data_IF_998563050303
#
_entry.id   IF_998563050303
#
_cell.length_a   1.000
_cell.length_b   1.000
_cell.length_c   1.000
_cell.angle_alpha   90.00
_cell.angle_beta   90.00
_cell.angle_gamma   90.00
#
_symmetry.space_group_name_H-M   'P 1'
#
loop_
_entity.id
_entity.type
_entity.pdbx_description
1 polymer ?
#
# COMPACT_ATOMS: atom_id res chain seq x y z
N UNK A 1 3.39 39.33 8.95
CA UNK A 1 4.07 38.73 10.31
C UNK A 1 4.25 37.20 10.08
N UNK A 2 5.51 36.51 9.41
CA UNK A 2 5.86 35.11 9.00
C UNK A 2 6.15 34.48 9.89
N UNK A 3 5.27 33.37 9.79
CA UNK A 3 4.62 32.41 11.75
C UNK A 3 6.33 31.18 11.24
N UNK A 4 6.42 30.75 12.45
CA UNK A 4 7.43 29.80 13.13
C UNK A 4 7.56 28.97 11.86
N UNK A 5 5.99 28.59 11.62
CA UNK A 5 6.10 27.08 11.01
C UNK A 5 6.75 27.99 9.42
N UNK A 6 6.36 28.99 8.88
CA UNK A 6 7.21 29.51 7.44
C UNK A 6 8.83 29.71 7.67
N UNK A 7 9.45 29.64 9.09
CA UNK A 7 10.70 29.51 9.08
C UNK A 7 11.20 28.00 9.34
N UNK A 8 10.04 27.18 9.86
CA UNK A 8 10.80 25.74 9.99
C UNK A 8 10.35 25.01 8.63
N UNK A 9 9.87 25.24 7.57
CA UNK A 9 9.37 24.70 6.62
C UNK A 9 11.05 25.00 5.82
N UNK A 10 11.06 26.48 6.14
CA UNK A 10 12.22 27.17 5.32
C UNK A 10 13.71 26.53 5.36
N UNK A 11 13.77 25.82 7.09
CA UNK A 11 15.08 25.46 7.64
C UNK A 11 14.87 23.81 6.94
N UNK A 12 13.94 22.91 7.14
CA UNK A 12 13.74 21.57 6.65
C UNK A 12 13.86 21.60 5.60
N UNK A 13 13.74 22.60 4.49
CA UNK A 13 13.72 22.59 3.08
C UNK A 13 15.04 23.22 2.59
N UNK A 14 15.74 23.90 3.44
CA UNK A 14 17.36 24.35 2.69
C UNK A 14 18.46 23.38 3.18
N UNK A 15 18.09 22.50 4.10
CA UNK A 15 18.87 21.12 4.45
C UNK A 15 18.52 20.54 3.21
N UNK A 16 18.27 20.58 1.90
CA UNK A 16 18.26 19.59 0.74
C UNK A 16 19.60 18.80 0.74
N UNK A 17 20.11 17.66 0.33
CA UNK A 17 20.80 17.58 -0.62
C UNK A 17 21.87 18.15 -1.07
N UNK A 18 20.68 19.08 -2.50
CA UNK A 18 21.59 20.02 -3.29
C UNK A 18 22.16 21.36 -2.93
N UNK A 19 21.80 21.13 -1.43
CA UNK A 19 22.55 22.76 -1.08
C UNK A 19 23.66 22.56 0.43
N UNK A 20 23.41 21.30 0.60
CA UNK A 20 24.52 20.61 0.99
C UNK A 20 26.28 20.17 0.68
N UNK A 21 25.56 19.84 -0.97
CA UNK A 21 26.80 19.57 -2.41
C UNK A 21 26.69 19.64 -3.46
N UNK A 22 27.60 20.84 -3.74
CA UNK A 22 27.89 21.50 -5.10
C UNK A 22 27.47 19.70 -6.28
N UNK A 23 27.89 19.15 -5.66
CA UNK A 23 27.72 17.67 -6.87
C UNK A 23 27.51 16.49 -5.89
N UNK A 24 26.91 15.69 -7.07
CA UNK A 24 26.31 14.26 -6.01
C UNK A 24 27.32 13.49 -5.16
N UNK A 25 27.21 13.38 -3.95
CA UNK A 25 28.14 13.20 -3.47
C UNK A 25 28.51 11.44 -3.44
N UNK A 26 29.62 11.25 -3.57
CA UNK A 26 30.50 9.63 -4.07
C UNK A 26 30.11 8.72 -2.68
N UNK A 27 29.93 7.72 -2.85
CA UNK A 27 30.25 6.55 -1.94
C UNK A 27 30.64 5.15 -2.30
N UNK A 28 31.53 4.51 -1.79
CA UNK A 28 32.10 3.29 -2.01
C UNK A 28 31.19 2.12 -1.32
N UNK A 29 30.80 1.12 -2.01
CA UNK A 29 29.65 0.20 -1.21
C UNK A 29 30.80 -1.44 -1.80
N UNK A 30 30.94 -1.70 -0.63
CA UNK A 30 31.38 -3.50 -0.92
C UNK A 30 30.72 -4.32 -0.46
N UNK A 31 31.02 -5.81 -0.85
CA UNK A 31 30.42 -6.61 -0.31
C UNK A 31 31.18 -6.95 0.53
N UNK A 32 30.21 -7.33 1.90
CA UNK A 32 30.67 -8.12 2.91
C UNK A 32 32.05 -9.14 3.06
N UNK A 33 30.83 -10.09 2.15
CA UNK A 33 31.54 -11.28 2.21
C UNK A 33 33.06 -10.99 1.80
N UNK A 34 34.05 -11.51 2.09
CA UNK A 34 35.48 -12.52 1.85
C UNK A 34 35.69 -13.29 0.93
N UNK A 35 34.81 -14.18 1.39
CA UNK A 35 35.05 -15.53 1.17
C UNK A 35 33.76 -16.22 0.30
N UNK A 36 33.55 -16.82 -0.65
CA UNK A 36 32.63 -17.65 -1.15
C UNK A 36 31.69 -18.59 -0.39
N UNK A 37 29.94 -18.73 -0.34
CA UNK A 37 29.34 -19.55 0.79
C UNK A 37 29.20 -20.98 0.76
N UNK A 38 29.57 -21.56 -0.78
CA UNK A 38 29.82 -22.65 -1.01
C UNK A 38 30.76 -23.59 -1.08
N UNK A 39 31.95 -23.07 -1.21
CA UNK A 39 33.51 -23.53 -1.26
C UNK A 39 34.43 -22.63 -0.78
N UNK A 40 34.26 -22.30 -0.08
CA UNK A 40 35.10 -20.70 1.43
C UNK A 40 36.16 -20.38 0.38
N UNK A 41 36.27 -20.06 -1.19
CA UNK A 41 37.21 -19.95 -1.41
C UNK A 41 37.54 -18.17 -1.36
N UNK A 42 38.24 -17.48 -1.68
CA UNK A 42 38.79 -16.06 -1.25
C UNK A 42 38.11 -15.15 -2.76
N UNK A 43 37.16 -14.71 -2.63
CA UNK A 43 36.46 -13.63 -3.36
C UNK A 43 37.38 -12.61 -4.27
N UNK A 44 37.23 -13.09 -5.65
CA UNK A 44 37.86 -11.81 -6.48
C UNK A 44 36.85 -10.48 -7.06
N UNK A 45 37.78 -9.36 -7.18
CA UNK A 45 37.11 -8.14 -7.92
C UNK A 45 36.55 -8.77 -9.22
N UNK A 46 35.11 -8.28 -9.81
CA UNK A 46 34.37 -9.00 -10.85
C UNK A 46 34.31 -7.30 -11.53
N UNK A 47 33.78 -6.74 -10.99
CA UNK A 47 34.06 -4.83 -11.27
C UNK A 47 33.71 -3.77 -10.59
N UNK A 48 33.91 -2.53 -10.28
CA UNK A 48 33.91 -2.02 -10.02
C UNK A 48 33.40 -0.56 -10.47
N UNK A 49 32.17 -0.04 -10.34
CA UNK A 49 30.96 0.45 -11.14
C UNK A 49 30.28 1.80 -10.83
N UNK A 50 30.47 2.82 -10.72
CA UNK A 50 29.53 3.92 -10.40
C UNK A 50 28.11 3.69 -10.54
N UNK A 51 27.06 3.80 -10.28
CA UNK A 51 25.64 4.42 -10.80
C UNK A 51 25.08 4.88 -9.71
N UNK A 52 23.92 5.82 -10.49
CA UNK A 52 23.19 7.10 -9.80
C UNK A 52 22.02 6.39 -9.03
N UNK A 53 21.65 6.78 -8.26
CA UNK A 53 20.85 6.79 -6.52
C UNK A 53 20.11 7.84 -6.17
N UNK A 54 19.45 7.76 -6.22
CA UNK A 54 18.45 8.65 -5.72
C UNK A 54 17.29 8.47 -4.28
N UNK A 55 17.24 8.69 -3.10
CA UNK A 55 16.80 8.25 -1.89
C UNK A 55 16.32 9.65 -1.45
N UNK A 56 15.21 9.18 -0.81
CA UNK A 56 14.38 10.73 0.62
C UNK A 56 15.50 11.57 1.11
N UNK A 57 16.30 10.79 2.04
CA UNK A 57 17.06 11.31 2.93
C UNK A 57 18.56 12.10 2.39
N UNK A 58 18.87 11.42 1.14
CA UNK A 58 20.03 12.70 0.59
C UNK A 58 20.04 13.08 -0.52
N UNK A 59 18.56 12.80 -1.56
CA UNK A 59 18.42 13.08 -2.91
C UNK A 59 19.52 12.52 -3.49
N UNK A 60 20.30 12.79 -4.81
CA UNK A 60 21.63 12.28 -5.95
C UNK A 60 22.69 11.92 -5.35
N UNK A 61 22.62 10.90 -5.43
CA UNK A 61 24.76 10.35 -5.25
C UNK A 61 25.27 9.42 -6.06
N UNK A 62 26.14 9.28 -6.43
CA UNK A 62 27.21 8.61 -7.20
C UNK A 62 27.32 6.93 -6.10
N UNK A 63 26.63 6.19 -6.05
CA UNK A 63 27.32 4.35 -5.55
C UNK A 63 27.98 4.18 -6.76
N UNK A 64 29.73 3.95 -5.89
CA UNK A 64 30.41 2.90 -6.22
C UNK A 64 30.60 1.72 -5.83
N UNK A 65 29.88 0.53 -6.49
CA UNK A 65 29.54 -0.31 -5.84
C UNK A 65 30.98 -1.51 -6.39
N UNK A 66 31.82 -2.10 -5.63
CA UNK A 66 32.36 -3.07 -6.14
C UNK A 66 31.70 -4.48 -5.84
N UNK A 67 31.68 -5.37 -7.02
CA UNK A 67 31.40 -6.26 -7.35
C UNK A 67 32.31 -7.67 -7.33
N UNK A 68 32.02 -8.74 -6.49
CA UNK A 68 32.96 -9.67 -6.15
C UNK A 68 31.96 -11.10 -7.01
N UNK A 69 32.94 -11.91 -7.08
CA UNK A 69 32.97 -13.34 -7.77
C UNK A 69 33.82 -14.22 -7.24
N UNK A 70 33.27 -15.37 -7.11
CA UNK A 70 33.67 -16.78 -6.66
C UNK A 70 34.49 -17.38 -8.20
N UNK A 71 35.58 -17.64 -8.43
CA UNK A 71 36.44 -18.45 -9.71
C UNK A 71 35.46 -19.17 -10.00
N UNK A 72 35.47 -20.18 -8.32
CA UNK A 72 34.77 -21.85 -9.00
C UNK A 72 33.69 -22.39 -9.47
N UNK A 73 32.47 -21.40 -8.32
CA UNK A 73 31.48 -21.62 -8.52
C UNK A 73 30.65 -20.52 -9.49
N UNK A 74 31.66 -19.42 -9.86
CA UNK A 74 30.86 -18.49 -10.72
C UNK A 74 29.62 -17.12 -10.06
N UNK A 75 29.98 -17.68 -8.64
CA UNK A 75 28.76 -16.86 -7.48
C UNK A 75 29.35 -15.27 -7.39
N UNK A 76 28.37 -14.47 -7.67
CA UNK A 76 28.80 -12.91 -7.45
C UNK A 76 27.62 -12.22 -6.25
N UNK A 77 28.70 -11.97 -5.75
CA UNK A 77 28.72 -10.96 -4.28
C UNK A 77 28.63 -9.43 -4.66
N UNK A 78 27.67 -8.86 -3.78
CA UNK A 78 27.18 -7.52 -4.02
C UNK A 78 27.03 -6.68 -2.70
N UNK A 79 26.78 -5.61 -2.81
CA UNK A 79 26.81 -4.66 -1.17
C UNK A 79 25.85 -5.22 -0.86
N UNK A 80 25.56 -5.52 0.63
CA UNK A 80 24.09 -5.71 1.43
C UNK A 80 23.48 -4.67 1.22
N UNK A 81 24.74 -3.63 2.06
CA UNK A 81 24.58 -2.04 2.38
C UNK A 81 23.23 -1.50 1.20
N UNK A 82 24.52 -1.61 0.01
CA UNK A 82 23.66 -0.93 -1.09
C UNK A 82 22.19 -1.69 -1.66
N UNK A 83 22.26 -3.20 -1.46
CA UNK A 83 20.67 -3.53 -1.54
C UNK A 83 19.89 -3.21 -0.75
N UNK A 84 20.41 -2.66 0.46
CA UNK A 84 19.10 -2.60 1.22
C UNK A 84 18.68 -0.92 1.24
N UNK A 85 19.16 -0.25 0.09
CA UNK A 85 18.64 0.65 -0.37
C UNK A 85 18.29 1.47 -0.98
N UNK A 86 18.53 0.63 -2.07
CA UNK A 86 17.89 0.30 -4.01
C UNK A 86 18.15 -1.14 -4.51
N UNK A 87 16.56 -1.05 -5.30
CA UNK A 87 16.80 -2.86 -5.82
C UNK A 87 18.38 -2.34 -6.75
N UNK A 88 18.36 -3.89 -7.59
CA UNK A 88 18.84 -4.01 -8.81
C UNK A 88 18.63 -3.16 -10.14
N UNK A 89 19.74 -2.67 -10.65
CA UNK A 89 19.52 -1.82 -11.96
C UNK A 89 18.36 -0.73 -11.84
N UNK A 90 18.13 -0.23 -10.49
CA UNK A 90 17.20 0.51 -9.80
C UNK A 90 17.80 2.26 -9.71
N UNK A 91 17.26 3.17 -9.93
CA UNK A 91 18.07 4.48 -9.79
C UNK A 91 16.87 4.79 -8.13
N UNK A 92 16.10 4.53 -8.10
CA UNK A 92 15.16 5.09 -6.94
C UNK A 92 15.38 3.95 -5.42
N UNK A 93 15.71 4.57 -4.62
CA UNK A 93 15.31 3.73 -3.51
C UNK A 93 14.46 3.72 -3.20
N UNK A 94 14.20 2.05 -2.17
CA UNK A 94 13.04 1.96 -1.61
C UNK A 94 12.12 2.93 -0.82
N UNK A 95 12.67 3.59 -0.15
CA UNK A 95 11.96 4.64 0.44
C UNK A 95 10.96 5.72 -0.13
N UNK A 96 11.51 6.00 -1.96
CA UNK A 96 10.98 6.88 -2.37
C UNK A 96 9.95 6.05 -3.23
N UNK A 97 10.09 4.68 -3.75
CA UNK A 97 8.97 4.10 -3.57
C UNK A 97 7.74 3.67 -2.50
N UNK A 98 8.20 3.88 -1.23
CA UNK A 98 7.39 3.38 -0.35
C UNK A 98 6.69 5.01 -0.63
N UNK A 99 7.48 6.07 -0.47
CA UNK A 99 6.78 7.26 -0.47
C UNK A 99 5.60 7.47 -1.70
N UNK A 100 6.00 7.36 -3.15
CA UNK A 100 5.07 6.82 -3.99
C UNK A 100 3.90 6.31 -3.79
N UNK A 101 4.44 5.08 -3.44
CA UNK A 101 3.33 3.77 -3.33
C UNK A 101 1.84 4.72 -1.86
N UNK A 102 2.63 4.96 -0.68
CA UNK A 102 1.34 5.54 -0.02
C UNK A 102 0.83 7.12 -0.35
N UNK A 103 1.78 7.93 -1.67
CA UNK A 103 1.20 9.29 -2.14
C UNK A 103 -0.22 8.70 -2.92
N UNK A 104 0.28 7.75 -4.02
CA UNK A 104 -1.02 7.52 -4.65
C UNK A 104 -2.42 6.60 -4.06
N UNK A 105 -1.91 5.51 -2.93
CA UNK A 105 -2.95 4.39 -2.47
C UNK A 105 -3.31 4.91 -1.00
N UNK A 106 -2.66 6.02 -0.34
CA UNK A 106 -3.51 5.79 0.72
C UNK A 106 -3.69 7.80 0.89
N UNK A 107 -2.91 8.18 0.03
CA UNK A 107 -3.65 9.82 -0.06
C UNK A 107 -4.35 10.34 -0.60
N UNK A 108 -4.54 9.38 -2.06
CA UNK A 108 -5.00 9.60 -3.15
C UNK A 108 -4.51 10.80 -3.98
N UNK A 109 -3.11 11.03 -3.76
CA UNK A 109 -2.75 12.57 -4.82
C UNK A 109 -2.41 12.04 -5.99
N UNK A 110 -3.08 12.93 -7.22
CA UNK A 110 -2.42 13.00 -8.70
C UNK A 110 -0.99 13.29 -8.64
N UNK A 111 0.01 12.43 -9.83
CA UNK A 111 0.83 12.01 -9.73
C UNK A 111 1.91 13.16 -9.82
N UNK A 112 1.33 14.44 -10.52
CA UNK A 112 1.45 15.70 -10.84
C UNK A 112 2.01 16.65 -9.03
N UNK A 113 1.26 16.20 -8.22
CA UNK A 113 1.37 16.79 -6.87
C UNK A 113 2.05 16.28 -6.23
N UNK A 114 2.50 14.29 -6.54
CA UNK A 114 3.92 13.62 -6.31
C UNK A 114 4.96 14.07 -6.53
N UNK A 115 4.92 14.56 -7.73
CA UNK A 115 6.22 15.05 -8.58
C UNK A 115 6.84 16.79 -7.77
N UNK A 116 5.34 17.78 -7.61
CA UNK A 116 6.05 18.97 -6.62
C UNK A 116 6.57 18.30 -5.32
N UNK A 117 6.11 17.75 -4.62
CA UNK A 117 6.28 17.33 -3.59
C UNK A 117 8.04 16.47 -3.28
N UNK A 118 8.38 15.76 -4.31
CA UNK A 118 9.26 15.17 -4.56
C UNK A 118 10.46 16.34 -4.88
N UNK A 119 10.08 16.96 -5.65
CA UNK A 119 10.84 18.22 -6.25
C UNK A 119 11.40 18.98 -4.74
N UNK A 120 10.59 19.53 -4.30
CA UNK A 120 10.76 20.42 -3.15
C UNK A 120 11.87 19.39 -2.35
N UNK A 121 12.04 18.04 -1.92
CA UNK A 121 12.89 16.93 -1.44
C UNK A 121 13.79 17.03 -2.51
N UNK A 122 14.26 17.61 -3.22
CA UNK A 122 15.37 17.72 -3.99
C UNK A 122 15.28 16.48 -5.12
N UNK A 123 14.14 15.90 -5.31
CA UNK A 123 13.81 14.28 -6.45
C UNK A 123 13.46 14.62 -7.75
N UNK A 124 14.09 15.03 -8.84
CA UNK A 124 13.49 15.35 -9.87
C UNK A 124 13.25 13.86 -10.51
N UNK A 125 11.29 13.71 -11.10
CA UNK A 125 11.27 12.56 -11.12
C UNK A 125 9.70 12.70 -12.38
N UNK A 126 9.74 12.28 -13.58
CA UNK A 126 8.66 12.27 -14.16
C UNK A 126 7.92 12.10 -13.62
N UNK A 127 6.04 12.36 -14.33
CA UNK A 127 5.37 11.46 -13.58
C UNK A 127 5.23 10.29 -13.99
N UNK A 128 5.81 9.91 -15.60
CA UNK A 128 5.58 8.37 -15.96
C UNK A 128 6.31 7.48 -15.12
N UNK A 129 7.10 8.12 -14.84
CA UNK A 129 8.18 7.64 -13.51
C UNK A 129 7.09 7.37 -12.01
N UNK A 130 6.73 8.14 -11.61
CA UNK A 130 5.51 8.36 -10.53
C UNK A 130 4.38 6.93 -10.58
N UNK A 131 4.15 6.82 -12.09
CA UNK A 131 3.08 5.74 -12.23
C UNK A 131 3.74 4.49 -12.50
N UNK A 132 4.79 4.62 -13.01
CA UNK A 132 5.70 2.97 -12.70
C UNK A 132 5.88 2.99 -11.46
N UNK A 133 6.54 3.40 -10.57
CA UNK A 133 6.69 3.18 -9.21
C UNK A 133 5.16 2.88 -8.33
N UNK A 134 4.77 3.95 -8.81
CA UNK A 134 2.84 2.80 -8.17
C UNK A 134 2.25 1.30 -8.63
N UNK A 135 2.88 1.21 -9.80
CA UNK A 135 2.40 -0.18 -10.25
C UNK A 135 3.86 -1.13 -9.86
N UNK A 136 4.86 -0.54 -9.48
CA UNK A 136 5.85 -1.29 -8.79
C UNK A 136 5.54 -1.82 -7.20
N UNK A 137 5.73 -0.76 -7.16
CA UNK A 137 4.97 -0.42 -5.06
C UNK A 137 4.36 -1.94 -4.87
N UNK A 138 3.11 -1.90 -5.61
CA UNK A 138 1.93 -2.31 -5.74
C UNK A 138 2.55 -4.11 -5.63
N UNK A 139 3.62 -4.64 -7.06
CA UNK A 139 4.36 -5.85 -7.00
C UNK A 139 5.24 -5.59 -5.39
N UNK A 140 5.37 -5.08 -5.23
CA UNK A 140 6.74 -5.53 -3.98
C UNK A 140 6.07 -5.16 -3.03
N UNK A 141 4.83 -4.85 -2.15
CA UNK A 141 4.39 -4.86 -1.32
C UNK A 141 3.78 -6.06 -1.57
N UNK A 142 2.86 -6.42 -2.66
CA UNK A 142 2.17 -8.33 -2.63
C UNK A 142 3.40 -9.31 -1.83
N UNK A 143 4.93 -9.32 -2.90
CA UNK A 143 5.71 -10.15 -2.66
C UNK A 143 5.97 -9.71 -1.32
N UNK A 144 6.53 -8.51 -0.77
CA UNK A 144 6.82 -9.04 1.05
C UNK A 144 6.06 -9.14 1.56
N UNK A 145 4.69 -8.92 0.89
CA UNK A 145 3.34 -9.73 2.27
C UNK A 145 3.33 -11.16 2.26
N UNK A 146 3.61 -11.64 0.94
CA UNK A 146 3.28 -13.26 0.79
C UNK A 146 4.54 -14.00 1.16
N UNK A 147 5.69 -12.97 1.63
CA UNK A 147 7.17 -13.38 2.07
C UNK A 147 6.84 -13.90 3.42
N UNK A 148 6.30 -12.70 4.19
CA UNK A 148 6.16 -12.55 5.48
C UNK A 148 4.80 -13.48 5.97
N UNK A 149 4.37 -14.54 5.35
CA UNK A 149 3.41 -14.88 5.90
C UNK A 149 3.55 -15.93 6.98
N UNK A 150 4.37 -16.47 7.03
CA UNK A 150 5.35 -17.34 8.35
C UNK A 150 5.12 -16.49 9.30
N UNK A 151 5.45 -15.17 9.03
CA UNK A 151 5.76 -14.51 10.67
C UNK A 151 4.54 -13.82 10.62
N UNK A 152 3.60 -13.61 10.10
CA UNK A 152 1.84 -12.81 10.21
C UNK A 152 1.43 -14.12 10.93
N UNK A 153 1.72 -15.81 10.22
CA UNK A 153 1.05 -16.63 11.00
C UNK A 153 1.56 -17.42 12.57
N UNK A 154 2.63 -16.84 12.45
CA UNK A 154 3.36 -16.74 13.91
C UNK A 154 3.00 -16.00 15.05
N UNK A 155 2.88 -14.33 14.40
CA UNK A 155 2.35 -13.92 15.59
C UNK A 155 0.59 -13.60 15.63
N UNK A 156 -0.21 -14.42 14.66
CA UNK A 156 -1.27 -14.79 15.00
C UNK A 156 -1.78 -15.70 16.15
N UNK A 157 -0.27 -16.71 16.07
CA UNK A 157 -0.59 -17.50 16.94
C UNK A 157 -0.08 -17.74 18.04
N UNK A 158 0.38 -16.56 18.22
CA UNK A 158 1.34 -16.11 19.46
C UNK A 158 0.07 -15.02 20.29
N UNK A 159 -0.80 -14.31 19.47
CA UNK A 159 -2.49 -13.86 20.12
C UNK A 159 -3.10 -14.56 20.13
N UNK A 160 -3.13 -16.02 20.23
CA UNK A 160 -4.01 -17.17 20.24
C UNK A 160 -5.00 -17.60 19.13
N UNK A 161 -4.92 -16.92 17.94
CA UNK A 161 -5.26 -17.13 16.98
C UNK A 161 -5.55 -16.12 15.99
N UNK A 162 -6.56 -15.89 15.43
CA UNK A 162 -7.18 -15.20 14.39
C UNK A 162 -8.75 -15.08 14.13
N UNK A 163 -9.16 -14.29 13.47
CA UNK A 163 -10.88 -13.95 13.23
C UNK A 163 -11.16 -13.52 11.51
N UNK A 164 -11.38 -14.73 11.19
CA UNK A 164 -11.12 -14.41 9.33
C UNK A 164 -12.47 -13.42 9.09
N UNK A 165 -12.77 -12.26 8.89
CA UNK A 165 -13.48 -11.71 8.39
C UNK A 165 -13.14 -11.26 6.89
N UNK A 166 -14.54 -12.00 6.52
CA UNK A 166 -14.25 -11.70 4.72
C UNK A 166 -15.46 -10.61 4.01
N UNK A 167 -15.31 -9.94 3.36
CA UNK A 167 -15.86 -8.89 2.66
C UNK A 167 -15.39 -8.69 1.01
N UNK A 168 -16.24 -8.68 1.17
CA UNK A 168 -16.66 -8.27 -0.84
C UNK A 168 -17.07 -6.95 -1.10
N UNK A 169 -16.32 -5.98 -2.11
CA UNK A 169 -16.52 -4.86 -2.33
C UNK A 169 -16.93 -4.58 -4.38
N UNK A 170 -17.64 -4.17 -4.72
CA UNK A 170 -17.62 -3.97 -5.95
C UNK A 170 -17.68 -1.91 -5.93
N UNK A 171 -16.90 -1.57 -7.33
CA UNK A 171 -16.49 -0.79 -7.76
C UNK A 171 -17.18 -0.85 -9.25
N UNK A 172 -17.87 0.51 -9.34
CA UNK A 172 -18.90 0.44 -10.87
C UNK A 172 -17.28 0.44 -12.09
N UNK A 173 -18.24 -0.44 -13.35
CA UNK A 173 -17.31 -1.27 -13.92
C UNK A 173 -16.09 -1.74 -13.91
N UNK A 174 -16.02 -2.72 -12.71
CA UNK A 174 -14.68 -3.13 -11.81
C UNK A 174 -15.23 -4.44 -11.13
N UNK A 175 -14.33 -5.68 -11.73
CA UNK A 175 -14.59 -7.10 -11.07
C UNK A 175 -14.21 -6.67 -9.39
N UNK A 176 -15.26 -7.75 -9.26
CA UNK A 176 -15.56 -8.27 -7.96
C UNK A 176 -13.86 -7.80 -6.73
N UNK A 177 -13.71 -7.23 -5.36
CA UNK A 177 -12.70 -7.00 -4.87
C UNK A 177 -12.91 -7.99 -3.52
N UNK A 178 -12.61 -9.33 -3.25
CA UNK A 178 -12.86 -9.82 -1.98
C UNK A 178 -11.73 -10.16 -1.14
N UNK A 179 -12.25 -9.69 -0.20
CA UNK A 179 -10.46 -9.18 1.07
C UNK A 179 -11.15 -10.49 1.97
N UNK A 180 -9.83 -10.91 2.76
CA UNK A 180 -9.56 -11.50 3.99
C UNK A 180 -8.76 -10.18 4.86
N UNK A 181 -9.54 -10.50 6.17
CA UNK A 181 -8.52 -10.22 7.21
C UNK A 181 -8.54 -10.34 8.48
N UNK A 182 -7.80 -10.51 9.11
CA UNK A 182 -7.68 -10.77 10.68
C UNK A 182 -8.22 -9.62 11.00
N UNK A 183 -9.18 -9.77 12.21
CA UNK A 183 -9.96 -9.15 12.73
C UNK A 183 -9.02 -8.67 13.61
N UNK A 184 -8.56 -9.12 14.63
CA UNK A 184 -7.52 -8.96 15.96
C UNK A 184 -6.45 -7.96 15.87
N UNK A 185 -5.71 -8.71 14.68
CA UNK A 185 -4.66 -7.86 14.33
C UNK A 185 -4.63 -7.15 13.24
N UNK A 186 -5.85 -6.32 12.98
CA UNK A 186 -6.16 -5.49 11.80
C UNK A 186 -5.14 -6.20 10.42
N UNK A 187 -5.13 -6.75 9.72
CA UNK A 187 -4.03 -7.18 8.99
C UNK A 187 -4.69 -8.19 7.69
N UNK A 188 -4.59 -7.34 6.52
CA UNK A 188 -5.41 -7.85 5.22
C UNK A 188 -4.54 -9.40 5.33
N UNK A 189 -5.28 -10.61 5.32
CA UNK A 189 -4.56 -11.59 4.54
C UNK A 189 -4.02 -12.02 2.95
N UNK A 190 -5.39 -11.40 2.59
CA UNK A 190 -5.64 -11.77 1.30
C UNK A 190 -6.35 -10.70 0.44
N UNK A 191 -6.34 -10.58 -0.62
CA UNK A 191 -7.15 -10.32 -1.81
C UNK A 191 -7.37 -10.60 -3.22
N UNK A 192 -8.48 -10.88 -3.86
CA UNK A 192 -8.62 -11.19 -4.87
C UNK A 192 -9.79 -10.31 -5.64
N UNK A 193 -9.15 -10.19 -7.37
CA UNK A 193 -10.55 -9.72 -8.01
C UNK A 193 -10.95 -10.67 -8.46
N UNK A 194 -12.15 -10.52 -8.62
CA UNK A 194 -13.29 -11.77 -9.21
C UNK A 194 -14.08 -11.26 -9.81
N UNK A 195 -14.65 -12.15 -10.81
CA UNK A 195 -15.28 -11.82 -11.72
C UNK A 195 -16.97 -11.90 -11.65
N UNK A 196 -17.28 -13.11 -10.34
CA UNK A 196 -18.55 -13.18 -10.09
C UNK A 196 -18.43 -13.65 -8.30
N UNK A 197 -19.09 -13.83 -7.70
CA UNK A 197 -19.39 -13.91 -5.68
C UNK A 197 -19.73 -15.58 -5.98
N UNK A 198 -19.70 -16.33 -6.89
CA UNK A 198 -20.02 -17.76 -6.57
C UNK A 198 -19.06 -18.01 -5.61
N UNK A 199 -19.46 -19.30 -5.21
CA UNK A 199 -18.77 -19.88 -4.30
C UNK A 199 -17.74 -20.87 -4.90
N UNK A 200 -17.38 -21.14 -6.50
CA UNK A 200 -15.72 -21.85 -7.01
C UNK A 200 -15.34 -21.08 -7.08
N UNK A 201 -15.64 -19.79 -7.15
CA UNK A 201 -14.35 -18.39 -7.42
C UNK A 201 -13.80 -18.14 -6.03
N UNK A 202 -14.74 -18.71 -4.89
CA UNK A 202 -14.55 -18.24 -3.75
C UNK A 202 -13.62 -19.26 -3.10
N UNK A 203 -13.72 -20.65 -2.88
CA UNK A 203 -13.61 -21.47 -2.70
C UNK A 203 -11.48 -21.63 -2.73
N UNK A 204 -11.00 -21.25 -3.99
CA UNK A 204 -9.51 -21.48 -4.35
C UNK A 204 -8.73 -20.10 -3.20
N UNK A 205 -9.47 -19.05 -3.37
CA UNK A 205 -8.64 -17.43 -2.41
C UNK A 205 -8.86 -18.16 -0.89
N UNK A 206 -9.89 -19.09 -0.32
CA UNK A 206 -9.97 -19.58 1.36
C UNK A 206 -9.46 -20.17 1.46
N UNK A 207 -8.89 -21.42 0.25
CA UNK A 207 -7.58 -22.27 0.65
C UNK A 207 -6.56 -21.46 0.52
N UNK A 208 -6.23 -20.72 -0.34
CA UNK A 208 -4.75 -20.24 -0.30
C UNK A 208 -4.87 -19.45 1.29
N UNK A 209 -5.58 -18.49 1.73
CA UNK A 209 -5.72 -18.33 3.00
C UNK A 209 -5.41 -19.64 4.42
N UNK A 210 -6.31 -20.74 4.17
CA UNK A 210 -6.30 -21.63 4.91
C UNK A 210 -4.67 -21.93 4.61
N UNK A 211 -4.01 -22.33 4.04
CA UNK A 211 -2.61 -22.77 3.23
C UNK A 211 -1.18 -22.42 3.74
N UNK A 212 -1.64 -20.70 4.02
CA UNK A 212 -0.45 -19.62 4.41
C UNK A 212 -0.87 -19.64 6.07
N UNK A 213 -2.10 -19.12 6.80
CA UNK A 213 -2.41 -19.26 7.98
C UNK A 213 -2.66 -19.90 8.72
N UNK A 214 -3.45 -20.97 8.31
CA UNK A 214 -4.21 -22.08 9.06
C UNK A 214 -5.12 -22.18 9.26
N UNK A 215 -5.97 -22.88 9.94
CA UNK A 215 -7.54 -22.40 11.06
C UNK A 215 -7.63 -21.39 11.23
N UNK A 216 -8.85 -20.21 10.98
CA UNK A 216 -9.13 -19.45 11.84
C UNK A 216 -10.16 -19.88 13.11
N UNK A 217 -10.00 -19.07 13.81
CA UNK A 217 -11.00 -19.49 15.20
C UNK A 217 -12.25 -19.61 14.58
N UNK A 218 -12.37 -18.38 14.13
CA UNK A 218 -13.80 -17.77 13.66
C UNK A 218 -13.84 -16.93 12.69
N UNK A 219 -15.14 -17.20 12.03
CA UNK A 219 -15.41 -16.56 10.59
C UNK A 219 -16.76 -15.16 11.01
N UNK A 220 -16.10 -13.93 9.92
CA UNK A 220 -17.33 -13.13 9.84
C UNK A 220 -17.64 -12.80 8.96
N UNK A 221 -18.60 -13.15 8.39
CA UNK A 221 -19.16 -12.46 7.26
C UNK A 221 -20.68 -11.78 6.70
N UNK A 222 -20.73 -11.20 5.47
CA UNK A 222 -21.77 -11.39 5.16
C UNK A 222 -23.43 -12.24 4.91
N UNK A 223 -24.21 -12.33 4.88
CA UNK A 223 -25.19 -13.35 4.25
C UNK A 223 -25.10 -14.10 2.86
N UNK A 224 -23.75 -13.52 2.25
CA UNK A 224 -23.92 -14.07 0.52
C UNK A 224 -24.11 -15.25 0.53
N UNK A 225 -24.82 -15.90 0.13
CA UNK A 225 -24.69 -17.23 -0.35
C UNK A 225 -23.66 -17.74 -1.48
N UNK A 226 -23.02 -17.12 -2.04
CA UNK A 226 -21.58 -17.30 -2.43
C UNK A 226 -20.50 -17.81 -1.44
N UNK A 227 -20.65 -16.35 -0.34
CA UNK A 227 -19.81 -16.84 0.86
C UNK A 227 -20.19 -18.31 1.78
N UNK A 228 -21.28 -18.12 1.86
CA UNK A 228 -21.90 -18.57 3.01
C UNK A 228 -21.55 -20.52 2.18
N UNK A 229 -21.41 -20.61 1.07
CA UNK A 229 -20.94 -22.10 0.42
C UNK A 229 -19.92 -22.15 0.50
N UNK A 230 -19.12 -21.43 0.19
CA UNK A 230 -17.66 -21.68 0.25
C UNK A 230 -16.62 -21.96 1.56
N UNK A 231 -17.49 -20.78 2.77
CA UNK A 231 -16.78 -20.87 4.18
C UNK A 231 -17.39 -22.27 4.64
N UNK A 232 -18.39 -23.02 4.33
CA UNK A 232 -19.28 -24.24 4.81
C UNK A 232 -18.52 -25.18 4.17
N UNK A 233 -17.74 -25.61 2.61
CA UNK A 233 -16.52 -26.60 2.38
C UNK A 233 -15.36 -26.13 2.71
N UNK A 234 -14.60 -25.26 2.95
CA UNK A 234 -13.50 -25.03 3.13
C UNK A 234 -13.47 -24.90 5.00
N UNK A 235 -14.33 -24.58 5.63
CA UNK A 235 -14.25 -24.27 7.08
C UNK A 235 -15.29 -25.04 7.54
N UNK A 236 -15.75 -26.48 7.59
CA UNK A 236 -16.78 -27.26 7.92
C UNK A 236 -17.29 -26.84 9.42
N UNK A 237 -15.63 -27.20 10.21
CA UNK A 237 -16.04 -27.05 12.28
C UNK A 237 -15.77 -25.61 12.53
N UNK A 238 -15.72 -24.58 11.94
CA UNK A 238 -15.04 -23.20 12.39
C UNK A 238 -16.71 -22.51 12.91
N UNK A 239 -16.34 -21.70 13.96
CA UNK A 239 -17.38 -21.12 14.16
C UNK A 239 -17.61 -19.72 13.47
N UNK A 240 -19.07 -19.62 13.08
CA UNK A 240 -19.34 -19.07 11.51
C UNK A 240 -20.27 -17.75 12.06
N UNK A 241 -20.25 -16.19 11.86
CA UNK A 241 -21.08 -15.52 12.39
C UNK A 241 -21.17 -14.46 11.62
N UNK A 242 -21.78 -13.97 11.34
CA UNK A 242 -22.63 -12.95 10.88
C UNK A 242 -22.17 -11.04 10.71
N UNK A 243 -21.73 -10.79 10.06
CA UNK A 243 -21.24 -9.29 10.40
C UNK A 243 -22.87 -8.69 10.63
N UNK A 244 -22.40 -7.97 11.73
CA UNK A 244 -23.70 -7.32 12.60
C UNK A 244 -23.89 -5.85 11.53
N UNK A 245 -22.81 -5.57 11.49
CA UNK A 245 -22.69 -3.75 10.24
C UNK A 245 -23.76 -3.80 9.19
N UNK A 246 -23.37 -5.37 8.17
CA UNK A 246 -24.32 -5.70 7.36
C UNK A 246 -25.84 -5.98 7.41
N UNK A 247 -25.52 -6.58 8.37
CA UNK A 247 -27.57 -7.48 9.09
C UNK A 247 -28.14 -6.11 9.28
N UNK A 248 -27.65 -5.05 9.96
CA UNK A 248 -28.19 -3.73 10.64
C UNK A 248 -27.73 -2.81 9.50
N UNK A 249 -27.50 -2.46 8.42
CA UNK A 249 -27.55 -2.05 6.94
C UNK A 249 -28.28 -2.83 6.45
N UNK A 250 -28.92 -3.60 6.43
CA UNK A 250 -29.38 -4.63 5.46
C UNK A 250 -30.94 -4.29 6.30
N UNK A 251 -31.20 -4.46 7.30
CA UNK A 251 -32.08 -3.96 7.98
C UNK A 251 -32.91 -2.83 7.73
N UNK A 252 -32.37 -1.66 7.81
CA UNK A 252 -32.14 -0.49 7.67
C UNK A 252 -32.81 -0.07 6.13
N UNK A 253 -32.21 -1.03 5.22
CA UNK A 253 -32.80 -1.00 4.11
C UNK A 253 -34.60 -1.47 3.86
N UNK A 254 -34.14 -2.31 4.57
CA UNK A 254 -35.95 -3.14 3.97
C UNK A 254 -36.86 -2.43 5.06
N UNK A 255 -36.16 -1.61 6.15
CA UNK A 255 -37.73 -1.06 7.20
C UNK A 255 -37.67 0.72 6.23
N UNK A 256 -36.38 0.93 5.68
CA UNK A 256 -37.01 2.52 5.16
C UNK A 256 -36.43 2.87 4.19
N UNK A 257 -36.38 2.03 2.55
CA UNK A 257 -36.02 2.26 1.64
C UNK A 257 -37.74 2.67 0.70
N UNK A 258 -38.46 2.57 1.33
CA UNK A 258 -39.93 2.81 0.62
C UNK A 258 -39.95 4.70 0.80
N UNK A 259 -39.34 4.91 2.00
CA UNK A 259 -39.89 6.17 2.67
C UNK A 259 -38.95 7.25 2.14
N UNK A 260 -37.52 6.69 2.55
CA UNK A 260 -36.16 7.21 1.73
C UNK A 260 -36.48 7.35 0.14
N UNK A 261 -37.04 6.87 -0.94
CA UNK A 261 -37.57 6.50 -2.04
C UNK A 261 -38.23 7.92 -2.07
N UNK A 262 -39.38 7.60 -1.29
CA UNK A 262 -40.34 9.40 -1.73
C UNK A 262 -39.82 10.23 -1.49
N UNK A 263 -38.65 11.15 -0.65
CA UNK A 263 -37.42 11.07 -0.19
C UNK A 263 -36.82 11.79 -1.23
N UNK A 264 -36.39 10.57 -1.74
CA UNK A 264 -35.57 11.24 -3.15
C UNK A 264 -36.07 11.27 -4.26
N UNK A 265 -37.60 11.20 -4.47
CA UNK A 265 -38.47 11.41 -5.87
C UNK A 265 -38.75 12.99 -5.72
N UNK A 266 -39.01 13.29 -4.62
CA UNK A 266 -39.38 14.88 -3.94
C UNK A 266 -38.08 15.69 -4.24
N UNK A 267 -37.25 15.48 -3.87
CA UNK A 267 -36.31 16.05 -3.87
C UNK A 267 -35.55 16.09 -5.31
N UNK A 268 -35.99 15.31 -5.95
CA UNK A 268 -35.40 15.16 -7.74
C UNK A 268 -36.78 16.07 -8.63
N UNK A 269 -38.26 15.98 -7.89
CA UNK A 269 -39.37 16.52 -8.31
C UNK A 269 -39.32 17.98 -8.44
N UNK A 270 -38.58 18.50 -7.19
CA UNK A 270 -38.58 19.71 -7.27
C UNK A 270 -36.84 20.27 -7.81
N UNK A 271 -35.99 20.17 -8.22
CA UNK A 271 -34.88 19.93 -8.44
C UNK A 271 -33.70 19.96 -7.76
N UNK A 272 -33.90 19.67 -6.59
CA UNK A 272 -32.92 19.87 -5.38
C UNK A 272 -31.51 19.28 -5.50
N UNK A 273 -32.09 17.69 -5.98
CA UNK A 273 -31.20 16.85 -6.34
C UNK A 273 -30.24 17.85 -7.22
N UNK A 274 -30.13 18.44 -8.85
CA UNK A 274 -29.59 18.62 -9.68
C UNK A 274 -29.23 20.01 -9.05
N UNK A 275 -29.21 20.90 -8.36
CA UNK A 275 -28.85 21.76 -7.31
C UNK A 275 -27.55 21.19 -7.04
N UNK A 276 -27.83 20.53 -5.94
CA UNK A 276 -27.02 19.68 -4.83
C UNK A 276 -25.60 18.92 -5.41
N UNK A 277 -25.72 18.47 -7.29
CA UNK A 277 -25.03 18.03 -7.89
C UNK A 277 -24.14 18.78 -9.10
N UNK A 278 -24.90 20.16 -8.89
CA UNK A 278 -24.35 21.06 -9.53
C UNK A 278 -23.04 21.81 -8.14
N UNK A 279 -23.58 22.35 -7.15
CA UNK A 279 -22.78 22.66 -6.40
C UNK A 279 -21.72 21.74 -5.96
N UNK A 280 -21.80 20.38 -5.45
CA UNK A 280 -21.15 19.77 -5.33
C UNK A 280 -19.68 19.07 -6.77
N UNK A 281 -20.11 18.93 -7.86
CA UNK A 281 -19.06 19.53 -8.70
C UNK A 281 -18.36 20.70 -9.12
N UNK A 282 -18.88 21.99 -8.81
CA UNK A 282 -18.19 23.03 -8.43
C UNK A 282 -17.07 23.11 -7.34
N UNK A 283 -17.74 22.48 -6.43
CA UNK A 283 -16.62 22.54 -4.57
C UNK A 283 -15.50 21.28 -5.19
N UNK A 284 -15.69 20.16 -5.97
CA UNK A 284 -14.85 19.24 -6.81
C UNK A 284 -13.76 19.89 -7.20
N UNK A 285 -14.34 20.71 -7.96
CA UNK A 285 -13.27 21.40 -9.44
C UNK A 285 -12.35 22.36 -8.49
N UNK A 286 -13.17 23.33 -7.67
CA UNK A 286 -12.32 23.97 -6.76
C UNK A 286 -11.28 23.54 -5.86
N UNK A 287 -11.46 22.22 -5.45
CA UNK A 287 -11.04 21.36 -4.05
C UNK A 287 -9.67 20.79 -5.43
N UNK A 288 -10.11 20.56 -6.34
CA UNK A 288 -8.85 20.07 -7.25
C UNK A 288 -8.02 20.98 -7.89
N UNK A 289 -8.31 21.66 -8.08
CA UNK A 289 -7.70 23.15 -8.61
C UNK A 289 -6.50 23.76 -7.06
N UNK A 290 -6.98 23.35 -6.08
CA UNK A 290 -6.82 24.28 -4.40
C UNK A 290 -6.50 22.94 -4.06
N UNK A 291 -5.73 21.71 -4.13
CA UNK A 291 -5.03 20.36 -3.78
C UNK A 291 -4.20 20.61 -2.32
N UNK A 292 -3.34 22.08 -2.19
CA UNK A 292 -2.76 22.52 -1.39
C UNK A 292 -3.93 22.89 0.07
N UNK A 293 -5.14 22.86 -0.08
CA UNK A 293 -5.91 23.05 1.20
C UNK A 293 -6.43 21.89 1.57
N UNK A 294 -6.31 20.55 0.69
CA UNK A 294 -6.56 19.31 1.42
C UNK A 294 -5.08 18.97 2.26
N UNK A 295 -4.00 19.63 1.95
CA UNK A 295 -2.60 19.01 2.74
C UNK A 295 -2.81 19.87 4.21
N UNK A 296 -3.57 20.98 3.81
CA UNK A 296 -4.03 22.22 5.14
C UNK A 296 -5.13 21.66 6.42
N UNK A 297 -6.28 20.80 5.77
CA UNK A 297 -7.02 20.10 6.32
C UNK A 297 -6.47 18.50 6.97
N UNK A 298 -5.48 18.32 5.90
CA UNK A 298 -5.52 16.51 6.82
C UNK A 298 -4.12 17.15 7.67
N UNK A 299 -3.55 17.66 7.72
CA UNK A 299 -2.65 18.58 8.73
C UNK A 299 -3.71 18.60 10.15
N UNK A 300 -4.39 19.25 10.27
CA UNK A 300 -5.73 19.39 11.73
C UNK A 300 -6.38 18.26 11.72
N UNK A 301 -5.99 17.33 10.79
CA UNK A 301 -7.02 15.58 11.07
C UNK A 301 -5.52 14.62 11.62
N UNK A 302 -4.71 15.37 12.64
CA UNK A 302 -4.26 14.00 13.19
C UNK A 302 -4.90 13.55 14.46
N UNK A 303 -6.11 13.07 14.52
CA UNK A 303 -5.87 11.85 15.96
C UNK A 303 -5.29 10.92 14.84
N UNK A 304 -4.58 10.02 16.00
CA UNK A 304 -3.89 9.13 15.98
C UNK A 304 -4.61 8.20 15.12
N UNK A 305 -3.97 7.53 14.10
CA UNK A 305 -4.41 6.62 13.10
C UNK A 305 -4.57 5.42 14.00
N UNK A 306 -5.42 5.07 14.66
CA UNK A 306 -6.64 3.85 14.63
C UNK A 306 -6.71 3.85 13.35
N UNK A 307 -6.84 2.81 12.46
CA UNK A 307 -7.47 2.50 11.47
C UNK A 307 -8.53 1.85 11.95
N UNK A 308 -9.70 1.91 11.91
CA UNK A 308 -10.90 1.80 12.21
C UNK A 308 -11.13 1.15 11.19
N UNK A 309 -10.91 -0.21 10.74
CA UNK A 309 -11.28 -1.12 10.00
C UNK A 309 -13.05 -1.17 10.20
N UNK A 310 -14.13 -0.68 9.36
CA UNK A 310 -15.43 -1.01 10.01
C UNK A 310 -15.38 -2.13 9.87
N UNK A 311 -15.36 -2.79 10.82
CA UNK A 311 -15.75 -4.43 10.64
C UNK A 311 -17.26 -4.43 11.63
#
# INVERSE_FOLDING_TARGET
>A
MKCLCYYREKIENKISGSFLFNKPPKFDFYPEDTHCHNDLLPLYVLKTEPRKVITLQIGIFKARETVKVCKNCGRSYRSKQLCRLVAPSCNFGYDVLVYVGNAIFLHHLPDLVIVEQLSRKNIHISASEIAYLGKKFIAYLTLAHRNSAARIKNAMSSNGGYILHLNATYEEDSPLLMCGVDSIMQIVLGNVKMRSEKSDTIIPFLHDIKDLFGQPLALVHDMSAGIIKAVGKVFPNTLDFICHFHFLRDIGKDLLEKEYGHIRKRLTHHGITSILYRRMHSLKLKVNDKWQLIDLVKSEQQPSLQYRACA
#
